data_IF_904433348869
#
_entry.id   IF_904433348869
#
_cell.length_a   1.000
_cell.length_b   1.000
_cell.length_c   1.000
_cell.angle_alpha   90.00
_cell.angle_beta   90.00
_cell.angle_gamma   90.00
#
_symmetry.space_group_name_H-M   'P 1'
#
loop_
_entity.id
_entity.type
_entity.pdbx_description
1 polymer ?
#
# COMPACT_ATOMS: atom_id res chain seq x y z
N UNK A 1 14.88 -13.64 7.71
CA UNK A 1 13.21 -12.86 7.57
C UNK A 1 13.10 -12.02 7.19
N UNK A 2 11.69 -12.16 6.29
CA UNK A 2 11.50 -11.33 5.25
C UNK A 2 10.86 -10.07 5.94
N UNK A 3 11.05 -9.34 5.39
CA UNK A 3 10.98 -8.04 5.68
C UNK A 3 10.09 -7.23 4.59
N UNK A 4 8.61 -6.53 4.24
CA UNK A 4 8.34 -5.93 3.34
C UNK A 4 7.79 -4.70 3.78
N UNK A 5 7.93 -3.81 2.90
CA UNK A 5 8.02 -2.38 3.23
C UNK A 5 6.65 -1.83 1.50
N UNK A 6 5.72 -1.23 2.40
CA UNK A 6 4.47 -0.82 1.49
C UNK A 6 4.52 0.79 1.97
N UNK A 7 4.80 1.52 0.49
CA UNK A 7 4.41 2.84 0.65
C UNK A 7 3.14 3.20 0.08
N UNK A 8 2.45 4.08 0.53
CA UNK A 8 1.15 4.33 0.26
C UNK A 8 0.87 5.91 0.15
N UNK A 9 0.53 6.47 -1.04
CA UNK A 9 0.24 7.74 -1.06
C UNK A 9 -1.03 7.98 -0.77
N UNK A 10 -1.20 8.90 0.39
CA UNK A 10 -2.61 8.96 0.78
C UNK A 10 -2.57 8.41 2.15
N UNK A 11 -4.13 8.07 2.45
CA UNK A 11 -4.13 7.41 3.82
C UNK A 11 -5.02 6.08 3.78
N UNK A 12 -4.97 5.42 4.67
CA UNK A 12 -5.65 3.92 4.62
C UNK A 12 -6.19 3.36 5.85
N UNK A 13 -7.19 3.10 6.35
CA UNK A 13 -7.50 2.96 7.72
C UNK A 13 -7.02 1.81 8.00
N UNK A 14 -7.50 2.00 9.83
CA UNK A 14 -6.27 1.27 10.83
C UNK A 14 -6.97 -0.74 9.67
N UNK A 15 -7.99 -0.77 9.94
CA UNK A 15 -8.60 -1.87 9.74
C UNK A 15 -7.91 -2.17 8.13
N UNK A 16 -8.10 -1.68 7.38
CA UNK A 16 -7.20 -1.75 6.24
C UNK A 16 -6.35 -2.17 6.11
N UNK A 17 -5.54 -1.29 6.87
CA UNK A 17 -3.67 -1.79 7.46
C UNK A 17 -3.74 -3.13 7.78
N UNK A 18 -4.31 -3.20 8.71
CA UNK A 18 -4.61 -4.30 9.41
C UNK A 18 -4.50 -5.70 8.54
N UNK A 19 -5.80 -5.47 7.69
CA UNK A 19 -6.03 -6.63 6.86
C UNK A 19 -5.10 -6.91 5.67
N UNK A 20 -4.23 -5.67 5.51
CA UNK A 20 -3.18 -5.73 4.29
C UNK A 20 -2.07 -6.82 5.26
N UNK A 21 -1.88 -6.17 6.49
CA UNK A 21 -0.43 -6.79 6.89
C UNK A 21 -1.11 -8.11 6.94
N UNK A 22 -2.09 -8.78 7.63
CA UNK A 22 -2.17 -10.28 7.04
C UNK A 22 -1.78 -11.08 6.21
N UNK A 23 -2.58 -10.30 5.39
CA UNK A 23 -2.83 -10.93 4.01
C UNK A 23 -1.26 -11.48 3.51
N UNK A 24 -0.31 -9.96 3.40
CA UNK A 24 0.73 -10.10 3.37
C UNK A 24 1.80 -11.18 3.68
N UNK A 25 1.64 -11.32 5.10
CA UNK A 25 2.03 -12.27 5.68
C UNK A 25 1.57 -13.71 5.57
N UNK A 26 0.26 -13.84 5.03
CA UNK A 26 0.28 -15.48 4.90
C UNK A 26 0.61 -15.60 3.70
N UNK A 27 0.55 -14.55 2.64
CA UNK A 27 1.24 -14.94 2.00
C UNK A 27 2.88 -15.40 1.65
N UNK A 28 3.73 -14.97 2.15
CA UNK A 28 4.97 -15.25 2.53
C UNK A 28 4.80 -17.02 3.42
N UNK A 29 4.06 -16.57 4.44
CA UNK A 29 4.22 -17.94 5.16
C UNK A 29 3.89 -19.14 4.05
N UNK A 30 2.73 -19.08 2.93
CA UNK A 30 2.39 -20.06 2.35
C UNK A 30 3.69 -20.65 1.11
N UNK A 31 3.95 -19.66 0.26
CA UNK A 31 4.77 -19.45 -0.38
C UNK A 31 6.31 -19.92 -0.10
N UNK A 32 7.11 -19.35 0.98
CA UNK A 32 7.97 -19.36 1.36
C UNK A 32 8.58 -19.84 2.31
N UNK A 33 7.29 -20.43 2.93
CA UNK A 33 7.69 -21.51 4.22
C UNK A 33 8.20 -21.06 5.46
N UNK A 34 7.68 -19.57 5.89
CA UNK A 34 8.19 -18.84 6.36
C UNK A 34 7.14 -18.99 7.94
N UNK A 35 8.07 -18.58 8.91
CA UNK A 35 6.99 -18.76 10.57
C UNK A 35 6.35 -17.18 10.17
N UNK A 36 5.22 -17.20 10.44
CA UNK A 36 4.41 -16.19 10.37
C UNK A 36 4.99 -14.56 11.60
N UNK A 37 5.67 -15.03 12.70
CA UNK A 37 6.43 -14.50 13.48
C UNK A 37 7.77 -13.74 12.82
N UNK A 38 7.81 -14.65 11.72
CA UNK A 38 9.14 -14.06 11.46
C UNK A 38 9.24 -12.80 10.35
N UNK A 39 7.43 -12.84 9.51
CA UNK A 39 7.76 -11.71 8.69
C UNK A 39 6.88 -10.58 9.04
N UNK A 40 7.91 -9.58 9.02
CA UNK A 40 7.98 -8.04 8.79
C UNK A 40 7.37 -7.54 8.32
N UNK A 41 6.12 -6.56 8.72
CA UNK A 41 5.47 -5.94 7.12
C UNK A 41 5.40 -4.36 7.69
N UNK A 42 6.31 -3.37 7.22
CA UNK A 42 5.83 -1.68 7.43
C UNK A 42 5.07 -1.40 6.52
N UNK A 43 4.14 -0.37 6.70
CA UNK A 43 3.24 0.72 6.23
C UNK A 43 3.40 2.13 6.48
N UNK A 44 4.20 2.73 5.05
CA UNK A 44 4.52 4.02 5.42
C UNK A 44 3.34 4.90 4.75
N UNK A 45 2.78 5.50 4.65
CA UNK A 45 1.63 6.68 4.54
C UNK A 45 2.71 8.17 4.38
N UNK A 46 2.31 8.05 2.81
CA UNK A 46 3.23 9.45 2.37
C UNK A 46 2.20 10.23 1.86
N UNK A 47 2.32 11.53 2.48
CA UNK A 47 1.41 12.78 1.93
C UNK A 47 1.56 13.03 -0.23
N UNK A 48 0.99 13.31 -0.44
CA UNK A 48 0.33 13.31 -1.57
C UNK A 48 1.44 14.58 -2.09
N UNK A 49 1.47 15.92 -0.88
CA UNK A 49 2.62 16.37 -1.76
C UNK A 49 3.88 16.37 -1.29
N UNK A 50 4.64 15.14 -0.99
CA UNK A 50 5.25 14.22 -0.90
C UNK A 50 5.85 13.51 -1.87
N UNK A 51 5.10 13.36 -2.69
CA UNK A 51 4.74 12.25 -4.03
C UNK A 51 4.37 12.51 -5.64
N UNK A 52 5.96 12.35 -6.06
CA UNK A 52 5.90 13.26 -7.80
C UNK A 52 5.78 11.53 -8.06
N UNK A 53 4.83 12.22 -9.02
CA UNK A 53 4.71 11.61 -10.90
C UNK A 53 5.33 12.04 -11.95
N UNK A 54 5.89 11.33 -13.08
CA UNK A 54 5.64 12.54 -14.05
C UNK A 54 6.34 13.93 -13.63
N UNK A 55 6.93 14.40 -12.86
CA UNK A 55 7.69 15.44 -12.83
C UNK A 55 6.43 16.05 -11.97
N UNK A 56 5.35 15.70 -11.60
CA UNK A 56 4.07 16.34 -10.83
C UNK A 56 3.64 15.47 -9.37
N UNK A 57 3.83 16.61 -8.83
CA UNK A 57 2.97 16.13 -7.51
C UNK A 57 1.99 15.40 -7.43
N UNK A 58 1.67 14.33 -6.90
CA UNK A 58 0.17 14.02 -6.93
C UNK A 58 -1.10 14.69 -6.64
N UNK A 59 -0.41 15.91 -5.30
CA UNK A 59 -1.73 16.65 -4.59
C UNK A 59 -2.03 17.79 -6.01
N UNK A 60 -0.93 17.45 -6.90
CA UNK A 60 -1.60 18.78 -7.90
C UNK A 60 -1.95 18.18 -8.84
N UNK A 61 -2.47 16.99 -8.93
CA UNK A 61 -3.15 16.51 -10.14
C UNK A 61 -4.68 16.72 -9.72
N UNK A 62 -5.36 16.71 -10.74
CA UNK A 62 -6.61 16.89 -10.92
C UNK A 62 -7.47 16.12 -9.96
N UNK A 63 -8.89 16.66 -9.01
CA UNK A 63 -9.30 14.94 -8.29
C UNK A 63 -10.41 14.32 -8.89
N UNK A 64 -10.25 14.49 -10.06
CA UNK A 64 -11.49 13.40 -10.74
C UNK A 64 -10.51 11.97 -10.93
N UNK A 65 -9.34 12.02 -10.82
CA UNK A 65 -8.87 10.66 -10.45
C UNK A 65 -9.36 10.00 -9.18
N UNK A 66 -9.66 9.79 -8.29
CA UNK A 66 -10.04 9.64 -8.08
C UNK A 66 -9.57 8.62 -7.92
N UNK A 67 -10.63 8.56 -7.31
CA UNK A 67 -10.40 7.55 -6.79
C UNK A 67 -9.97 6.76 -6.61
N UNK A 68 -10.16 6.86 -6.49
CA UNK A 68 -9.84 5.73 -6.65
C UNK A 68 -10.11 5.39 -6.49
N UNK A 69 -10.17 5.58 -6.86
CA UNK A 69 -10.18 4.87 -7.15
C UNK A 69 -9.44 4.20 -7.02
N UNK A 70 -9.68 4.83 -7.63
CA UNK A 70 -8.54 4.25 -7.33
C UNK A 70 -8.90 3.37 -7.34
N UNK A 71 -8.60 3.76 -7.69
CA UNK A 71 -8.91 3.01 -7.36
C UNK A 71 -8.44 2.48 -7.55
N UNK A 72 -8.63 2.73 -7.92
CA UNK A 72 -8.55 2.12 -7.84
C UNK A 72 -8.51 1.05 -7.75
N UNK A 73 -9.04 1.92 -7.91
CA UNK A 73 -8.78 1.21 -8.45
C UNK A 73 -8.24 0.61 -8.63
N UNK A 74 -8.45 0.82 -8.73
CA UNK A 74 -8.15 0.18 -9.01
C UNK A 74 -7.15 -0.08 -8.90
N UNK A 75 -7.92 -0.13 -9.11
CA UNK A 75 -7.36 -0.77 -9.21
C UNK A 75 -7.07 -1.22 -9.48
N UNK A 76 -7.37 -1.25 -9.40
CA UNK A 76 -7.16 -1.95 -10.33
C UNK A 76 -6.98 -1.92 -10.32
N UNK A 77 -7.26 -1.98 -10.21
CA UNK A 77 -6.85 -2.10 -10.89
C UNK A 77 -6.68 -2.29 -11.37
N UNK A 78 -7.05 -1.97 -11.29
CA UNK A 78 -6.18 -2.18 -11.27
C UNK A 78 -5.92 -2.39 -11.77
#
# INVERSE_FOLDING_TARGET
MPFVDIRLAGNATREQKAAIVADVTQSLVERLGKSAAAVQVVISEISTENYGSGGQLIADRAPASSPGEDANAAVTSR
#
